data_IF_752369786019
#
_entry.id   IF_752369786019
#
_cell.length_a   1.000
_cell.length_b   1.000
_cell.length_c   1.000
_cell.angle_alpha   90.00
_cell.angle_beta   90.00
_cell.angle_gamma   90.00
#
_symmetry.space_group_name_H-M   'P 1'
#
loop_
_entity.id
_entity.type
_entity.pdbx_description
1 polymer ?
#
# COMPACT_ATOMS: atom_id res chain seq x y z
N UNK A 1 22.16 -0.85 36.15
CA UNK A 1 23.25 -1.24 36.87
C UNK A 1 24.03 -0.25 37.47
N UNK A 2 24.26 0.97 36.51
CA UNK A 2 25.11 2.22 37.20
C UNK A 2 24.04 3.02 38.40
N UNK A 3 22.95 2.78 38.25
CA UNK A 3 21.95 3.57 39.10
C UNK A 3 21.28 2.91 40.12
N UNK A 4 22.31 1.15 40.14
CA UNK A 4 22.23 0.60 41.18
C UNK A 4 23.29 0.26 42.28
N UNK A 5 24.22 1.36 41.54
CA UNK A 5 25.60 1.41 42.63
C UNK A 5 26.54 -0.16 42.16
N UNK A 6 25.75 -0.57 41.30
CA UNK A 6 26.67 -2.41 40.84
C UNK A 6 28.02 -1.89 39.88
N UNK A 7 27.88 -0.59 39.17
CA UNK A 7 29.32 -0.53 38.37
C UNK A 7 29.46 0.78 38.62
N UNK A 8 30.42 1.65 38.16
CA UNK A 8 30.62 2.80 37.77
C UNK A 8 30.82 3.49 36.48
N UNK A 9 29.77 4.17 36.05
CA UNK A 9 29.70 4.72 34.58
C UNK A 9 31.06 4.58 33.69
N UNK A 10 32.02 4.82 34.54
CA UNK A 10 33.31 4.74 33.44
C UNK A 10 33.95 3.18 33.20
N UNK A 11 33.29 2.45 34.33
CA UNK A 11 34.07 1.35 33.80
C UNK A 11 33.06 0.09 32.96
N UNK A 12 31.54 0.79 33.28
CA UNK A 12 30.47 0.74 31.60
C UNK A 12 30.48 0.74 31.05
N UNK A 13 31.10 2.16 30.20
CA UNK A 13 31.53 2.88 29.38
C UNK A 13 32.88 2.29 28.57
N UNK A 14 34.06 1.88 29.54
CA UNK A 14 35.04 1.02 29.13
C UNK A 14 34.48 -0.19 28.40
N UNK A 15 34.08 -0.95 29.30
CA UNK A 15 33.76 -2.49 29.11
C UNK A 15 32.22 -2.57 27.64
N UNK A 16 31.91 -1.56 27.64
CA UNK A 16 30.61 -1.25 26.25
C UNK A 16 31.65 -0.87 25.46
N UNK A 17 32.67 -0.47 25.39
CA UNK A 17 33.58 0.03 23.83
C UNK A 17 34.44 -0.88 23.77
N UNK A 18 34.89 -1.81 24.98
CA UNK A 18 35.50 -2.78 24.29
C UNK A 18 34.63 -4.40 23.59
N UNK A 19 33.42 -4.35 24.20
CA UNK A 19 32.36 -5.00 23.53
C UNK A 19 31.83 -4.76 22.19
N UNK A 20 31.81 -3.66 21.72
CA UNK A 20 31.55 -3.18 20.71
C UNK A 20 32.67 -2.36 19.46
N UNK A 21 33.70 -3.07 20.49
CA UNK A 21 35.11 -2.45 19.31
C UNK A 21 34.87 -0.96 19.30
N UNK A 22 34.50 0.07 19.82
CA UNK A 22 34.47 1.47 19.75
C UNK A 22 36.04 2.18 20.21
N UNK A 23 36.86 3.30 18.94
CA UNK A 23 37.31 3.62 19.49
C UNK A 23 37.72 4.27 20.64
N UNK A 24 39.26 4.35 21.62
CA UNK A 24 39.05 5.14 22.81
C UNK A 24 41.00 5.14 22.63
N UNK A 25 41.31 6.52 23.40
CA UNK A 25 40.51 7.48 24.00
C UNK A 25 39.47 8.33 23.60
N UNK A 26 38.65 9.06 23.82
CA UNK A 26 37.84 9.61 23.20
C UNK A 26 37.67 11.31 23.72
N UNK A 27 38.51 11.91 22.50
CA UNK A 27 38.99 13.12 22.46
C UNK A 27 37.47 14.17 22.53
N UNK A 28 37.40 15.10 23.37
CA UNK A 28 35.74 15.90 23.62
C UNK A 28 36.52 16.85 23.32
N UNK A 29 36.01 17.91 21.95
CA UNK A 29 36.20 19.15 21.85
C UNK A 29 36.06 20.27 22.49
N UNK A 30 36.92 21.17 22.55
CA UNK A 30 36.57 22.33 23.65
C UNK A 30 35.51 23.12 23.25
N UNK A 31 35.03 23.19 22.11
CA UNK A 31 33.96 23.58 21.55
C UNK A 31 33.57 23.01 20.75
N UNK A 32 32.21 22.46 19.98
CA UNK A 32 31.30 22.43 18.83
C UNK A 32 30.42 23.37 17.61
N UNK A 33 31.37 23.00 16.72
CA UNK A 33 31.05 23.78 15.77
C UNK A 33 29.37 23.83 15.13
N UNK A 34 29.24 25.48 15.04
CA UNK A 34 27.69 25.53 15.15
C UNK A 34 27.07 24.47 13.54
N UNK A 35 27.51 24.30 12.95
CA UNK A 35 27.21 23.23 11.66
C UNK A 35 26.92 21.96 12.45
N UNK A 36 27.91 21.56 13.51
CA UNK A 36 27.06 19.97 14.26
C UNK A 36 26.19 20.38 15.03
N UNK A 37 25.75 21.41 15.01
CA UNK A 37 24.49 21.38 15.97
C UNK A 37 23.77 22.14 15.72
N UNK A 38 23.95 22.07 14.19
CA UNK A 38 22.65 22.62 13.17
C UNK A 38 21.42 22.04 13.37
N UNK A 39 20.20 22.23 13.75
CA UNK A 39 19.02 21.66 13.65
C UNK A 39 18.51 20.58 14.47
N UNK A 40 19.67 20.47 15.72
CA UNK A 40 19.52 19.58 17.16
C UNK A 40 19.29 20.86 18.34
N UNK A 41 18.39 20.95 19.00
CA UNK A 41 18.22 21.24 20.37
C UNK A 41 18.92 20.88 21.17
N UNK A 42 19.80 21.55 21.88
CA UNK A 42 20.81 21.12 23.43
C UNK A 42 20.44 20.29 24.36
N UNK A 43 18.77 20.72 24.29
CA UNK A 43 17.76 19.62 25.42
C UNK A 43 17.77 18.04 24.83
N UNK A 44 17.26 18.33 23.34
CA UNK A 44 17.58 16.53 22.86
C UNK A 44 18.95 15.99 23.04
N UNK A 45 19.96 16.66 22.91
CA UNK A 45 20.94 16.03 23.29
C UNK A 45 21.37 15.94 24.46
N UNK A 46 20.70 16.68 25.42
CA UNK A 46 20.70 16.48 26.78
C UNK A 46 20.10 15.02 27.31
N UNK A 47 18.82 15.29 27.11
CA UNK A 47 18.35 14.10 27.35
C UNK A 47 18.24 12.61 26.84
N UNK A 48 19.03 12.38 25.10
CA UNK A 48 19.52 11.45 24.99
C UNK A 48 20.63 10.98 25.56
N UNK A 49 21.39 11.81 25.66
CA UNK A 49 22.98 11.82 26.67
C UNK A 49 23.71 11.50 25.30
N UNK A 50 23.67 12.39 24.08
CA UNK A 50 24.42 12.57 22.69
C UNK A 50 25.08 13.39 22.57
N UNK A 51 26.49 13.23 22.06
CA UNK A 51 26.88 14.81 21.50
C UNK A 51 27.89 14.74 20.46
N UNK A 52 27.54 15.25 19.33
CA UNK A 52 28.08 15.30 18.20
C UNK A 52 30.16 15.51 18.35
N UNK A 53 30.95 14.87 18.22
CA UNK A 53 32.28 15.39 18.31
C UNK A 53 33.49 15.59 17.21
N UNK A 54 33.08 15.19 15.95
CA UNK A 54 33.81 15.29 14.75
C UNK A 54 32.33 15.03 13.91
N UNK A 55 32.50 16.33 12.37
CA UNK A 55 31.69 15.59 11.27
C UNK A 55 32.96 15.92 10.27
N UNK A 56 32.69 15.19 9.19
CA UNK A 56 34.02 14.76 8.17
C UNK A 56 32.51 14.27 7.34
N UNK A 57 32.95 14.73 5.48
CA UNK A 57 31.74 14.82 4.54
C UNK A 57 31.20 13.79 4.39
N UNK A 58 31.67 12.08 4.73
CA UNK A 58 30.81 11.11 4.82
C UNK A 58 30.40 10.40 6.00
N UNK A 59 31.24 11.11 7.18
CA UNK A 59 30.57 10.50 8.67
C UNK A 59 30.37 11.54 9.22
N UNK A 60 29.91 11.38 10.81
CA UNK A 60 29.50 12.39 11.95
C UNK A 60 30.25 11.07 13.14
N UNK A 61 31.51 11.94 13.89
CA UNK A 61 32.20 11.36 15.11
C UNK A 61 31.18 11.41 16.32
N UNK A 62 30.15 10.95 16.48
CA UNK A 62 29.46 10.71 17.74
C UNK A 62 29.31 10.60 18.91
N UNK A 63 29.12 10.77 20.43
CA UNK A 63 29.30 10.34 21.60
C UNK A 63 28.17 10.07 22.37
N UNK A 64 27.95 8.56 22.89
CA UNK A 64 26.66 8.14 23.48
C UNK A 64 26.60 7.62 24.51
N UNK A 65 25.54 7.99 25.54
CA UNK A 65 25.93 6.97 26.41
C UNK A 65 25.48 5.42 26.20
N UNK A 66 24.41 5.04 25.68
CA UNK A 66 23.45 3.91 25.29
C UNK A 66 23.86 4.13 23.87
N UNK A 67 24.19 3.01 23.74
CA UNK A 67 25.03 2.39 22.07
C UNK A 67 24.04 1.96 21.49
N UNK A 68 22.87 0.96 22.17
CA UNK A 68 21.85 0.26 21.80
C UNK A 68 20.17 0.89 21.77
N UNK A 69 20.70 2.39 22.08
CA UNK A 69 19.69 3.34 21.21
C UNK A 69 19.52 3.78 20.18
N UNK A 70 19.07 2.58 19.30
CA UNK A 70 18.99 2.24 17.93
C UNK A 70 18.17 3.62 17.35
N UNK A 71 17.33 3.74 18.12
CA UNK A 71 15.92 4.78 17.30
C UNK A 71 16.83 6.43 17.50
N UNK A 72 17.22 6.34 18.62
CA UNK A 72 17.85 8.14 18.59
C UNK A 72 19.53 7.83 17.81
N UNK A 73 20.16 6.66 17.43
CA UNK A 73 21.19 6.56 16.27
C UNK A 73 20.50 7.12 15.13
N UNK A 74 20.02 6.48 14.68
CA UNK A 74 19.19 6.37 13.71
C UNK A 74 18.22 7.88 13.06
N UNK A 75 17.93 8.46 14.03
CA UNK A 75 17.45 9.66 13.97
C UNK A 75 18.77 10.90 13.23
N UNK A 76 19.89 10.72 14.43
CA UNK A 76 20.97 11.31 13.75
C UNK A 76 21.59 11.11 13.08
N UNK A 77 21.44 10.17 12.23
CA UNK A 77 22.21 9.64 11.22
C UNK A 77 21.59 10.06 9.79
N UNK A 78 20.38 9.90 10.02
CA UNK A 78 18.94 10.59 9.00
C UNK A 78 19.62 11.98 9.27
N UNK A 79 19.53 13.08 10.08
CA UNK A 79 19.15 14.13 10.61
C UNK A 79 20.35 14.74 9.46
N UNK A 80 21.83 14.14 10.02
CA UNK A 80 23.00 14.73 9.12
C UNK A 80 23.64 14.53 8.17
N UNK A 81 22.60 13.26 7.57
CA UNK A 81 22.27 12.73 5.95
C UNK A 81 24.30 11.70 6.11
N UNK A 82 24.74 11.56 7.04
CA UNK A 82 26.09 11.04 7.27
C UNK A 82 25.59 9.59 8.38
N UNK A 83 26.68 8.83 7.49
CA UNK A 83 26.99 7.50 9.03
C UNK A 83 27.92 7.98 10.00
N UNK A 84 27.08 7.29 10.65
CA UNK A 84 27.16 7.87 12.30
C UNK A 84 28.64 6.89 12.87
N UNK A 85 29.64 6.99 13.46
CA UNK A 85 31.27 6.55 14.27
C UNK A 85 30.61 6.76 15.92
N UNK A 86 30.34 5.97 16.12
CA UNK A 86 29.93 5.94 17.94
C UNK A 86 31.02 6.07 19.00
N UNK A 87 31.64 6.67 19.54
CA UNK A 87 31.92 6.66 20.81
C UNK A 87 31.21 6.72 22.22
N UNK A 88 31.83 5.53 23.23
CA UNK A 88 30.94 5.13 23.91
C UNK A 88 31.62 6.25 25.74
N UNK A 89 31.03 7.29 25.92
CA UNK A 89 31.18 8.12 26.95
C UNK A 89 30.26 8.26 28.72
N UNK A 90 30.64 8.18 29.44
CA UNK A 90 29.61 8.19 30.92
C UNK A 90 28.41 9.43 30.41
N UNK A 91 27.35 9.06 30.77
CA UNK A 91 26.46 10.19 30.78
C UNK A 91 26.60 11.29 31.46
N UNK A 92 27.10 11.26 32.71
CA UNK A 92 27.27 12.53 32.89
C UNK A 92 28.37 13.59 32.22
N UNK A 93 29.57 12.58 31.63
CA UNK A 93 30.57 13.49 30.87
C UNK A 93 29.90 14.07 29.73
N UNK A 94 29.08 13.54 28.73
CA UNK A 94 28.34 14.03 27.84
C UNK A 94 27.26 15.06 28.46
N UNK A 95 26.10 14.87 29.46
CA UNK A 95 25.78 16.20 30.23
C UNK A 95 26.41 16.93 30.25
N UNK A 96 27.47 16.78 30.87
CA UNK A 96 28.26 18.21 31.28
C UNK A 96 29.06 18.69 30.39
N UNK A 97 29.43 18.39 29.02
CA UNK A 97 29.69 19.01 28.00
C UNK A 97 28.70 19.60 27.99
N UNK A 98 27.17 19.11 27.31
CA UNK A 98 26.38 20.21 27.07
C UNK A 98 26.14 21.09 27.94
N UNK A 99 26.12 20.92 28.80
CA UNK A 99 25.87 22.28 29.92
C UNK A 99 26.78 23.54 30.05
N UNK A 100 28.50 23.08 29.42
CA UNK A 100 29.30 24.11 29.34
C UNK A 100 28.88 25.00 27.90
N UNK A 101 28.87 23.69 26.88
CA UNK A 101 28.33 24.35 25.54
C UNK A 101 27.14 25.65 25.52
N UNK A 102 26.11 25.07 26.85
CA UNK A 102 24.91 26.33 26.67
C UNK A 102 25.15 27.40 27.25
N UNK A 103 26.29 27.07 28.41
CA UNK A 103 26.48 28.37 29.14
C UNK A 103 27.37 29.07 28.39
N UNK A 104 28.61 28.69 27.66
CA UNK A 104 29.41 29.44 26.49
C UNK A 104 28.24 30.38 25.35
N UNK A 105 27.53 29.71 25.37
CA UNK A 105 26.62 30.39 24.02
C UNK A 105 25.42 31.14 24.56
N UNK A 106 25.37 31.64 26.40
CA UNK A 106 24.42 32.04 26.67
C UNK A 106 25.70 33.39 27.03
N UNK A 107 26.52 33.06 27.77
CA UNK A 107 27.67 34.46 28.18
C UNK A 107 28.13 34.97 26.43
N UNK A 108 28.38 34.05 25.12
CA UNK A 108 28.28 35.09 24.22
C UNK A 108 27.30 35.90 23.90
N UNK A 109 26.40 35.41 24.18
CA UNK A 109 24.95 36.43 23.47
C UNK A 109 24.87 37.62 24.37
N UNK A 110 25.47 37.15 25.54
CA UNK A 110 24.98 38.46 26.73
C UNK A 110 26.41 39.82 26.33
N UNK A 111 27.54 39.35 25.94
CA UNK A 111 28.18 40.35 25.37
C UNK A 111 28.66 41.41 24.03
N UNK A 112 27.41 41.42 23.39
CA UNK A 112 27.37 42.41 22.50
C UNK A 112 27.95 42.12 21.12
N UNK A 113 27.77 41.44 20.32
CA UNK A 113 28.43 41.78 19.17
C UNK A 113 27.52 40.86 17.73
N UNK A 114 27.53 41.54 16.62
CA UNK A 114 26.46 41.08 16.03
C UNK A 114 26.87 39.98 14.83
N UNK A 115 26.04 38.60 14.88
CA UNK A 115 26.06 37.65 13.37
C UNK A 115 26.40 36.07 14.62
N UNK A 116 25.34 35.59 14.72
CA UNK A 116 24.88 34.17 14.56
C UNK A 116 23.62 34.44 15.11
N UNK A 117 22.94 33.51 14.20
CA UNK A 117 21.76 33.04 14.60
C UNK A 117 21.62 32.45 15.88
N UNK A 118 21.29 33.07 16.74
CA UNK A 118 20.58 32.45 18.01
C UNK A 118 19.66 31.10 17.85
N UNK A 119 19.99 29.53 17.75
CA UNK A 119 19.09 28.65 17.31
C UNK A 119 18.00 28.84 18.65
N UNK A 120 17.10 29.55 18.37
CA UNK A 120 15.91 29.52 19.55
C UNK A 120 15.23 28.24 18.99
N UNK A 121 14.92 27.43 18.90
CA UNK A 121 14.44 26.01 18.54
C UNK A 121 13.46 26.21 19.84
N UNK A 122 12.03 26.57 19.14
CA UNK A 122 10.80 26.46 20.65
C UNK A 122 10.23 25.24 20.40
N UNK A 123 9.52 25.47 21.19
CA UNK A 123 8.59 23.70 22.04
C UNK A 123 8.15 23.24 20.67
N UNK A 124 7.78 23.68 19.51
CA UNK A 124 7.30 23.37 18.29
C UNK A 124 8.39 22.40 17.00
N UNK A 125 9.74 22.67 17.82
CA UNK A 125 10.53 22.25 16.86
C UNK A 125 11.27 20.90 17.52
N UNK A 126 11.03 20.72 18.96
CA UNK A 126 10.66 19.31 19.72
C UNK A 126 9.45 18.38 19.13
N UNK A 127 8.42 19.34 19.09
CA UNK A 127 7.46 18.16 19.12
C UNK A 127 7.76 17.84 17.66
N UNK A 128 8.31 18.89 16.59
CA UNK A 128 8.42 18.32 15.06
C UNK A 128 9.56 17.31 15.40
N UNK A 129 10.72 17.21 16.04
CA UNK A 129 11.34 15.63 16.09
C UNK A 129 10.99 14.95 16.49
N UNK A 130 9.86 14.93 17.72
CA UNK A 130 8.98 14.23 18.31
C UNK A 130 8.30 13.04 17.45
N UNK A 131 7.75 14.11 16.34
CA UNK A 131 6.67 13.32 15.72
C UNK A 131 8.07 12.96 14.32
N UNK A 132 8.99 13.48 13.91
CA UNK A 132 9.32 12.32 13.12
C UNK A 132 10.66 11.13 13.43
N UNK A 133 11.15 11.51 14.97
CA UNK A 133 11.21 10.24 15.36
C UNK A 133 10.30 9.32 15.82
N UNK A 134 8.67 9.44 15.58
CA UNK A 134 7.93 8.75 15.79
C UNK A 134 7.33 8.09 14.19
N UNK A 135 7.55 9.07 12.88
CA UNK A 135 7.36 8.99 11.43
C UNK A 135 8.02 7.82 11.27
N UNK A 136 9.57 8.12 11.60
CA UNK A 136 10.69 7.31 11.02
C UNK A 136 10.13 5.48 11.19
N UNK A 137 9.95 5.14 11.55
CA UNK A 137 9.67 3.58 12.55
C UNK A 137 8.85 3.42 11.98
N UNK A 138 7.60 3.92 11.82
CA UNK A 138 6.07 4.01 11.59
C UNK A 138 6.23 4.20 9.66
N UNK A 139 7.16 5.04 9.32
CA UNK A 139 7.13 5.13 7.76
C UNK A 139 8.09 3.81 7.34
N UNK A 140 8.71 3.18 7.89
CA UNK A 140 9.68 2.01 7.38
C UNK A 140 8.40 0.72 7.79
N UNK A 141 8.19 0.50 8.92
CA UNK A 141 7.05 -0.43 9.17
C UNK A 141 5.77 -0.29 8.61
N UNK A 142 5.21 0.84 7.96
CA UNK A 142 4.34 0.39 6.56
C UNK A 142 4.91 0.53 5.39
N UNK A 143 6.10 0.64 5.06
CA UNK A 143 6.65 0.19 4.10
C UNK A 143 6.91 -1.06 3.43
N UNK A 144 7.69 -1.28 5.03
CA UNK A 144 8.09 -2.97 5.34
C UNK A 144 7.02 -4.05 4.75
N UNK A 145 5.37 -3.74 5.39
CA UNK A 145 4.38 -4.40 5.60
C UNK A 145 3.70 -4.62 4.56
N UNK A 146 3.98 -3.16 3.36
CA UNK A 146 3.29 -3.38 1.85
C UNK A 146 4.31 -4.50 1.47
N UNK A 147 6.22 -4.04 1.25
CA UNK A 147 6.20 -4.68 0.59
C UNK A 147 6.16 -6.40 0.54
N UNK A 148 6.23 -6.58 1.93
CA UNK A 148 5.73 -8.17 2.93
C UNK A 148 4.73 -8.68 2.25
N UNK A 149 3.65 -7.84 2.12
CA UNK A 149 2.71 -8.62 1.16
C UNK A 149 2.55 -8.62 -0.30
N UNK A 150 3.15 -7.47 -1.31
CA UNK A 150 3.39 -7.44 -1.99
C UNK A 150 4.06 -8.76 -2.74
N UNK A 151 5.24 -9.10 -1.79
CA UNK A 151 6.30 -10.35 -2.17
C UNK A 151 5.61 -12.19 -2.04
N UNK A 152 4.75 -11.73 -0.43
CA UNK A 152 3.93 -12.86 -0.46
C UNK A 152 2.56 -12.79 -1.24
N UNK A 153 2.55 -11.97 -2.54
CA UNK A 153 1.07 -12.13 -3.15
C UNK A 153 -0.26 -12.23 -2.51
N UNK A 154 0.00 -11.23 -1.48
CA UNK A 154 -1.08 -11.34 -0.93
C UNK A 154 -2.22 -10.06 -1.58
N UNK A 155 -3.79 -10.47 -1.80
CA UNK A 155 -4.84 -9.91 -2.37
C UNK A 155 -5.07 -8.80 -1.21
N UNK A 156 -4.59 -8.94 0.11
CA UNK A 156 -5.37 -7.70 0.37
C UNK A 156 -4.61 -7.47 2.04
N UNK A 157 -4.14 -6.00 2.54
CA UNK A 157 -3.32 -6.39 3.68
C UNK A 157 -4.61 -5.67 4.79
N UNK A 158 -4.92 -6.11 6.12
CA UNK A 158 -5.60 -6.02 7.48
C UNK A 158 -4.74 -5.76 8.07
N UNK A 159 -4.81 -4.34 8.70
CA UNK A 159 -4.32 -3.91 10.23
C UNK A 159 -5.46 -3.60 10.95
N UNK A 160 -5.65 -4.17 11.73
CA UNK A 160 -6.85 -4.63 13.20
C UNK A 160 -6.16 -4.09 14.49
N UNK A 161 -6.96 -2.59 15.13
CA UNK A 161 -7.01 -2.63 16.35
C UNK A 161 -7.00 -3.44 17.15
N UNK A 162 -6.94 -4.12 18.28
CA UNK A 162 -7.43 -5.04 19.37
C UNK A 162 -7.19 -4.11 20.38
N UNK A 163 -7.67 -4.97 21.86
CA UNK A 163 -7.26 -4.09 22.74
C UNK A 163 -6.02 -3.82 23.79
N UNK A 164 -5.02 -4.63 22.98
CA UNK A 164 -3.17 -4.15 23.58
C UNK A 164 -2.45 -4.01 22.37
N UNK A 165 -2.81 -4.79 21.29
CA UNK A 165 -1.84 -4.52 20.10
C UNK A 165 -2.94 -4.24 18.66
N UNK A 166 -1.99 -4.16 17.77
CA UNK A 166 -2.47 -4.01 16.00
C UNK A 166 -2.20 -5.50 16.01
N UNK A 167 -3.60 -6.13 15.20
CA UNK A 167 -2.91 -7.26 14.54
C UNK A 167 -2.67 -7.11 12.91
N UNK A 168 -1.55 -7.58 11.83
CA UNK A 168 -1.63 -7.50 10.77
C UNK A 168 -2.03 -8.90 10.31
N UNK A 169 -2.27 -8.93 9.70
CA UNK A 169 -3.22 -10.54 8.44
C UNK A 169 -2.91 -9.69 6.86
N UNK A 170 -2.55 -10.91 6.34
CA UNK A 170 -2.49 -11.06 4.62
C UNK A 170 -3.88 -11.82 4.77
N UNK A 171 -4.41 -11.23 3.62
CA UNK A 171 -5.24 -12.65 2.80
C UNK A 171 -4.49 -13.04 1.44
N UNK A 172 -4.77 -14.19 1.41
CA UNK A 172 -3.80 -15.13 0.48
C UNK A 172 -4.87 -16.53 0.29
N UNK A 173 -5.35 -16.14 -1.67
CA UNK A 173 -6.41 -16.89 -2.05
C UNK A 173 -7.59 -17.23 -1.14
N UNK A 174 -7.92 -15.94 -0.87
CA UNK A 174 -9.17 -16.02 0.32
C UNK A 174 -8.91 -16.41 1.97
N UNK A 175 -8.10 -16.61 2.33
CA UNK A 175 -7.51 -17.39 3.29
C UNK A 175 -7.05 -16.09 4.33
N UNK A 176 -7.64 -15.68 5.16
CA UNK A 176 -6.82 -14.87 6.28
C UNK A 176 -5.57 -15.60 7.56
N UNK A 177 -4.71 -14.93 7.10
CA UNK A 177 -3.39 -15.23 8.16
C UNK A 177 -2.70 -13.74 8.95
N UNK A 178 -2.74 -14.66 10.36
CA UNK A 178 -1.84 -13.42 10.69
C UNK A 178 -0.27 -13.57 10.48
N UNK A 179 0.62 -12.20 10.55
CA UNK A 179 2.26 -12.34 9.25
C UNK A 179 2.47 -11.55 10.30
N UNK A 180 2.09 -11.08 11.34
CA UNK A 180 2.79 -9.57 12.15
C UNK A 180 1.80 -8.85 13.35
N UNK A 181 2.76 -8.58 14.10
CA UNK A 181 1.71 -7.87 15.11
C UNK A 181 2.70 -6.47 15.70
N UNK A 182 1.82 -5.50 16.16
CA UNK A 182 2.91 -3.67 16.56
C UNK A 182 1.86 -3.59 17.93
N UNK A 183 2.46 -2.42 18.76
CA UNK A 183 2.43 -1.97 19.70
C UNK A 183 1.15 -0.99 19.34
N UNK A 184 -0.15 -1.12 20.19
CA UNK A 184 -0.90 -0.44 19.97
C UNK A 184 -0.91 1.57 19.60
N UNK A 185 0.16 1.72 20.23
CA UNK A 185 1.09 3.06 20.44
C UNK A 185 1.29 3.43 19.02
N UNK A 186 1.57 2.44 18.10
CA UNK A 186 2.31 2.60 16.42
C UNK A 186 0.69 2.77 15.43
N UNK A 187 -0.76 2.69 16.12
CA UNK A 187 -1.91 2.35 15.64
C UNK A 187 -2.09 3.86 14.73
N UNK A 188 -2.05 4.82 15.96
CA UNK A 188 -1.77 6.41 15.29
C UNK A 188 -1.36 6.96 14.45
N UNK A 189 -0.04 6.44 14.38
CA UNK A 189 0.79 7.14 13.81
C UNK A 189 0.40 6.41 11.85
N UNK A 190 0.61 4.82 12.16
CA UNK A 190 0.35 3.96 10.99
C UNK A 190 -1.18 4.13 10.33
N UNK A 191 -1.81 4.87 10.51
CA UNK A 191 -3.51 5.23 10.32
C UNK A 191 -2.58 6.72 9.77
N UNK A 192 -2.09 7.63 10.02
CA UNK A 192 -1.99 9.12 9.98
C UNK A 192 -0.85 8.75 8.44
N UNK A 193 0.18 8.30 8.51
CA UNK A 193 1.21 7.68 7.42
C UNK A 193 -0.38 6.97 6.47
N UNK A 194 -0.90 6.22 6.44
CA UNK A 194 -1.88 5.23 5.18
C UNK A 194 -2.90 6.74 4.88
N UNK A 195 -3.29 7.85 6.09
CA UNK A 195 -4.46 8.71 5.00
C UNK A 195 -3.67 9.45 4.93
N UNK A 196 -2.17 9.79 4.77
CA UNK A 196 -1.36 10.71 3.85
C UNK A 196 -0.99 10.28 2.38
N UNK A 197 -0.55 8.93 2.58
CA UNK A 197 0.01 8.68 1.58
C UNK A 197 -1.25 8.43 0.55
N UNK A 198 -2.92 8.24 0.77
CA UNK A 198 -4.14 8.02 0.29
C UNK A 198 -4.74 9.44 -0.12
N UNK A 199 -4.38 10.09 0.67
CA UNK A 199 -4.83 12.00 0.35
C UNK A 199 -6.28 11.87 1.21
N UNK A 200 -6.00 10.94 2.20
CA UNK A 200 -7.58 11.20 3.57
C UNK A 200 -7.16 12.00 4.18
N UNK A 201 -8.12 12.41 4.94
CA UNK A 201 -8.69 13.31 6.47
C UNK A 201 -8.28 12.92 7.37
N UNK A 202 -6.94 13.29 7.84
CA UNK A 202 -6.10 12.95 9.08
C UNK A 202 -7.04 13.19 10.44
N UNK A 203 -7.65 14.47 10.35
CA UNK A 203 -8.14 14.97 11.49
C UNK A 203 -9.76 14.25 12.08
N UNK A 204 -10.35 13.93 10.76
CA UNK A 204 -11.18 12.88 10.51
C UNK A 204 -10.79 11.77 11.07
N UNK A 205 -11.88 10.89 12.17
CA UNK A 205 -11.55 9.11 12.82
C UNK A 205 -13.09 8.56 13.06
N UNK A 206 -13.73 9.77 12.95
CA UNK A 206 -15.33 9.23 13.34
C UNK A 206 -15.98 8.71 12.42
N UNK A 207 -15.60 8.64 10.84
CA UNK A 207 -16.39 8.19 10.02
C UNK A 207 -15.34 7.66 8.89
N UNK A 208 -16.58 6.27 8.19
CA UNK A 208 -15.12 5.35 7.28
C UNK A 208 -14.32 6.95 6.49
N UNK A 209 -13.66 5.80 5.76
CA UNK A 209 -13.12 6.92 4.66
C UNK A 209 -12.44 5.93 3.43
N UNK A 210 -12.61 6.25 2.12
CA UNK A 210 -11.78 5.14 1.38
C UNK A 210 -11.16 6.30 0.17
N UNK A 211 -10.00 5.59 -0.17
CA UNK A 211 -8.95 6.43 -1.10
C UNK A 211 -8.40 5.14 -1.59
N UNK A 212 -7.34 5.57 -2.36
CA UNK A 212 -6.54 5.04 -3.07
C UNK A 212 -4.98 5.66 -3.08
N UNK A 213 -4.02 4.77 -3.32
CA UNK A 213 -2.51 5.19 -2.95
C UNK A 213 -1.63 4.24 -4.26
N UNK A 214 -0.43 4.91 -4.87
CA UNK A 214 0.30 4.27 -5.42
C UNK A 214 1.72 4.61 -4.69
N UNK A 215 2.26 3.16 -4.74
CA UNK A 215 3.65 2.76 -4.06
C UNK A 215 4.84 1.87 -5.19
N UNK A 216 5.70 2.48 -5.12
CA UNK A 216 6.63 1.57 -5.82
C UNK A 216 7.44 0.58 -4.89
N UNK A 217 7.47 -0.65 -5.73
CA UNK A 217 7.77 -2.04 -4.75
C UNK A 217 8.55 -2.60 -5.67
N UNK A 218 10.16 -2.82 -5.51
CA UNK A 218 11.26 -2.98 -6.09
C UNK A 218 11.07 -2.48 -7.34
N UNK A 219 10.85 -0.99 -7.72
CA UNK A 219 11.52 -0.53 -9.17
C UNK A 219 9.39 -0.86 -10.26
N UNK A 220 8.31 -1.36 -9.58
CA UNK A 220 7.32 -1.52 -9.83
C UNK A 220 6.35 -0.90 -9.13
N UNK A 221 5.27 0.62 -9.96
CA UNK A 221 4.04 0.67 -9.75
C UNK A 221 3.70 -0.53 -8.60
N UNK A 222 2.89 -0.11 -7.67
CA UNK A 222 1.78 -1.30 -7.06
C UNK A 222 0.36 0.07 -7.28
N UNK A 223 -0.56 -0.69 -7.38
CA UNK A 223 -2.17 0.64 -7.04
C UNK A 223 -2.38 -0.09 -5.69
N UNK A 224 -2.89 0.61 -4.51
CA UNK A 224 -3.44 0.14 -3.30
C UNK A 224 -5.08 0.92 -3.31
N UNK A 225 -6.02 0.03 -3.51
CA UNK A 225 -7.42 1.14 -2.54
C UNK A 225 -7.38 0.68 -1.33
N UNK A 226 -7.59 1.66 -0.39
CA UNK A 226 -7.67 2.21 0.81
C UNK A 226 -8.56 2.16 1.46
N UNK A 227 -9.35 1.00 2.61
CA UNK A 227 -10.68 1.59 3.77
C UNK A 227 -9.94 1.80 4.67
N UNK A 228 -10.54 2.86 5.42
CA UNK A 228 -10.13 2.81 6.68
C UNK A 228 -11.77 3.19 7.31
N UNK A 229 -12.16 2.65 8.48
CA UNK A 229 -13.23 2.56 9.43
C UNK A 229 -13.07 2.68 10.58
N UNK A 230 -13.73 3.47 11.74
CA UNK A 230 -13.73 3.65 13.25
C UNK A 230 -14.25 2.45 13.67
N UNK A 231 -13.43 1.91 14.59
CA UNK A 231 -13.65 0.57 15.75
C UNK A 231 -13.31 1.07 17.09
N UNK A 232 -14.04 0.11 17.79
CA UNK A 232 -13.66 0.05 19.66
C UNK A 232 -12.54 0.73 19.91
N UNK A 233 -11.50 0.27 19.21
CA UNK A 233 -9.69 0.63 19.51
C UNK A 233 -9.18 0.99 18.40
N UNK A 234 -9.98 1.98 17.87
CA UNK A 234 -9.38 2.69 16.88
C UNK A 234 -9.81 2.49 15.43
N UNK A 235 -8.61 2.60 14.59
CA UNK A 235 -9.18 2.63 12.87
C UNK A 235 -8.65 1.50 12.74
N UNK A 236 -9.39 0.73 11.97
CA UNK A 236 -9.55 -0.65 11.17
C UNK A 236 -8.69 -0.01 10.01
N UNK A 237 -8.17 -0.75 9.09
CA UNK A 237 -7.59 -0.50 7.86
C UNK A 237 -7.01 -1.68 6.94
N UNK A 238 -7.46 -1.55 5.97
CA UNK A 238 -7.76 -2.47 4.88
C UNK A 238 -6.99 -1.90 3.48
N UNK A 239 -6.04 -2.90 2.95
CA UNK A 239 -5.54 -2.01 1.69
C UNK A 239 -5.55 -3.09 1.07
N UNK A 240 -6.15 -3.44 -0.04
CA UNK A 240 -6.60 -4.29 -1.23
C UNK A 240 -5.39 -3.83 -2.32
N UNK A 241 -4.47 -4.93 -2.70
CA UNK A 241 -3.35 -4.86 -3.71
C UNK A 241 -4.00 -4.73 -4.91
N UNK A 242 -3.92 -3.76 -5.63
CA UNK A 242 -3.95 -3.93 -7.20
C UNK A 242 -2.72 -4.10 -8.16
N UNK A 243 -2.56 -5.56 -8.41
CA UNK A 243 -1.15 -5.86 -8.63
C UNK A 243 -1.71 -5.61 -10.33
N UNK A 244 -1.15 -4.47 -10.56
CA UNK A 244 -1.67 -4.35 -12.17
C UNK A 244 -0.37 -5.14 -13.27
N UNK A 245 0.30 -5.59 -12.72
CA UNK A 245 1.52 -6.15 -13.72
C UNK A 245 2.41 -7.67 -13.06
N UNK A 246 1.10 -8.51 -13.97
CA UNK A 246 1.87 -9.80 -13.96
C UNK A 246 0.91 -10.36 -14.47
N UNK A 247 -0.84 -10.48 -14.66
CA UNK A 247 -1.70 -11.84 -14.88
C UNK A 247 -1.30 -11.73 -16.79
N UNK A 248 -0.26 -12.81 -16.66
CA UNK A 248 -0.10 -13.39 -18.37
C UNK A 248 -1.76 -13.80 -18.65
N UNK A 249 -2.66 -13.11 -19.47
CA UNK A 249 -3.95 -13.24 -19.83
C UNK A 249 -3.73 -14.17 -21.49
N UNK A 250 -3.20 -15.27 -21.16
CA UNK A 250 -3.08 -16.57 -21.90
C UNK A 250 -4.32 -17.54 -21.40
N UNK A 251 -5.47 -18.02 -22.56
CA UNK A 251 -6.27 -18.83 -21.90
C UNK A 251 -5.53 -20.46 -21.55
N UNK A 252 -4.38 -20.60 -21.89
CA UNK A 252 -3.86 -21.74 -21.97
C UNK A 252 -2.73 -21.73 -20.92
N UNK A 253 -2.54 -20.63 -20.03
CA UNK A 253 -2.69 -20.40 -19.01
C UNK A 253 -3.32 -20.69 -17.30
N UNK A 254 -4.60 -20.25 -17.37
CA UNK A 254 -5.73 -20.53 -16.71
C UNK A 254 -5.92 -21.58 -16.28
N UNK A 255 -5.40 -22.33 -16.36
CA UNK A 255 -5.92 -23.80 -15.62
C UNK A 255 -7.10 -24.77 -16.49
N UNK A 256 -7.55 -24.29 -17.65
CA UNK A 256 -8.49 -25.02 -18.52
C UNK A 256 -7.90 -26.44 -18.92
N UNK A 257 -8.18 -27.85 -18.93
CA UNK A 257 -7.95 -28.73 -19.94
C UNK A 257 -8.23 -28.40 -21.62
N UNK A 258 -7.39 -29.24 -22.52
CA UNK A 258 -7.53 -28.43 -23.61
C UNK A 258 -8.62 -28.27 -24.37
N UNK A 259 -9.24 -29.10 -24.07
CA UNK A 259 -11.37 -29.83 -24.17
C UNK A 259 -11.94 -28.27 -24.35
N UNK A 260 -11.63 -28.15 -23.11
CA UNK A 260 -12.07 -26.67 -22.42
C UNK A 260 -12.23 -25.32 -23.41
N UNK A 261 -10.71 -25.62 -23.58
CA UNK A 261 -9.97 -23.95 -24.27
C UNK A 261 -10.62 -24.37 -25.76
N UNK A 262 -10.86 -25.35 -25.94
CA UNK A 262 -10.87 -25.59 -27.28
C UNK A 262 -12.60 -25.15 -27.66
N UNK A 263 -13.22 -25.62 -26.38
CA UNK A 263 -14.87 -24.94 -26.27
C UNK A 263 -15.15 -23.05 -25.90
N UNK A 264 -13.63 -23.08 -25.41
CA UNK A 264 -14.21 -21.51 -24.94
C UNK A 264 -13.49 -21.09 -26.44
N UNK A 265 -12.31 -20.94 -27.09
CA UNK A 265 -12.27 -20.69 -28.39
C UNK A 265 -13.22 -20.80 -29.05
N UNK A 266 -14.09 -21.67 -29.79
CA UNK A 266 -15.01 -21.88 -30.49
C UNK A 266 -16.05 -20.91 -30.34
N UNK A 267 -16.23 -20.81 -29.08
CA UNK A 267 -17.52 -19.79 -28.65
C UNK A 267 -17.12 -18.14 -29.12
N UNK A 268 -15.56 -18.27 -28.81
CA UNK A 268 -15.68 -16.56 -28.96
C UNK A 268 -15.01 -16.22 -29.91
N UNK A 269 -14.99 -16.61 -31.65
CA UNK A 269 -15.57 -16.70 -32.58
C UNK A 269 -16.44 -16.86 -33.38
N UNK A 270 -17.62 -17.31 -32.68
CA UNK A 270 -18.85 -16.88 -32.98
C UNK A 270 -19.20 -15.49 -33.83
N UNK A 271 -19.62 -15.48 -35.00
CA UNK A 271 -19.89 -14.25 -35.62
C UNK A 271 -20.94 -13.03 -34.89
N UNK A 272 -21.78 -13.89 -33.90
CA UNK A 272 -22.56 -12.93 -33.12
C UNK A 272 -23.46 -13.51 -31.73
N UNK A 273 -23.91 -13.22 -30.39
CA UNK A 273 -24.14 -14.24 -29.59
C UNK A 273 -23.99 -13.65 -28.66
N UNK A 274 -24.28 -14.07 -27.27
CA UNK A 274 -23.89 -14.05 -25.85
C UNK A 274 -23.08 -15.04 -25.49
N UNK A 275 -21.73 -15.06 -24.94
CA UNK A 275 -20.94 -15.97 -24.07
C UNK A 275 -20.84 -15.44 -22.33
N UNK A 276 -21.48 -16.16 -21.71
CA UNK A 276 -21.51 -15.51 -20.49
C UNK A 276 -20.67 -16.74 -19.51
N UNK A 277 -20.05 -15.64 -18.55
CA UNK A 277 -18.68 -16.47 -17.47
C UNK A 277 -20.09 -16.47 -16.35
N UNK A 278 -19.91 -17.51 -15.46
CA UNK A 278 -20.59 -17.70 -14.21
C UNK A 278 -20.16 -17.71 -13.07
N UNK A 279 -20.05 -17.36 -11.83
CA UNK A 279 -19.54 -18.04 -10.62
C UNK A 279 -19.89 -16.77 -9.32
N UNK A 280 -19.12 -17.17 -8.11
CA UNK A 280 -19.02 -15.99 -7.28
C UNK A 280 -18.07 -15.32 -6.82
N UNK A 281 -17.96 -14.07 -6.53
CA UNK A 281 -16.87 -13.22 -6.89
C UNK A 281 -15.68 -13.90 -5.98
N UNK A 282 -14.56 -13.85 -6.46
CA UNK A 282 -12.93 -14.11 -6.82
C UNK A 282 -13.00 -15.57 -7.46
N UNK A 283 -14.13 -15.85 -8.07
CA UNK A 283 -13.80 -17.33 -9.44
C UNK A 283 -13.18 -17.16 -10.56
N UNK A 284 -12.84 -15.68 -10.44
CA UNK A 284 -11.42 -15.47 -12.02
C UNK A 284 -12.46 -14.87 -13.15
N UNK A 285 -13.78 -14.79 -13.28
CA UNK A 285 -14.68 -14.57 -14.12
C UNK A 285 -13.67 -13.46 -14.91
N UNK A 286 -13.53 -12.17 -14.75
CA UNK A 286 -12.94 -11.12 -15.43
C UNK A 286 -11.38 -11.70 -16.12
N UNK A 287 -10.78 -12.09 -15.27
CA UNK A 287 -9.16 -12.87 -16.06
C UNK A 287 -9.61 -14.04 -17.01
N UNK A 288 -10.48 -15.00 -17.16
CA UNK A 288 -10.80 -15.53 -17.98
C UNK A 288 -11.47 -14.66 -19.03
N UNK A 289 -12.66 -14.08 -19.24
CA UNK A 289 -12.59 -12.65 -20.20
C UNK A 289 -11.55 -11.64 -20.78
N UNK A 290 -10.52 -11.46 -19.85
CA UNK A 290 -9.89 -10.80 -20.69
C UNK A 290 -8.90 -11.56 -21.07
N UNK A 291 -8.76 -12.41 -20.78
CA UNK A 291 -7.67 -13.84 -21.71
C UNK A 291 -8.56 -14.06 -22.84
N UNK A 292 -10.01 -13.99 -22.88
CA UNK A 292 -10.53 -14.21 -24.34
C UNK A 292 -10.05 -13.23 -25.49
N UNK A 293 -10.45 -11.80 -24.19
CA UNK A 293 -10.34 -10.52 -25.07
C UNK A 293 -8.82 -10.34 -25.90
N UNK A 294 -7.95 -10.80 -24.78
CA UNK A 294 -6.57 -10.63 -25.66
C UNK A 294 -6.38 -11.28 -26.36
N UNK A 295 -6.51 -12.44 -26.96
CA UNK A 295 -6.50 -13.53 -28.06
C UNK A 295 -7.33 -13.29 -29.10
N UNK A 296 -8.43 -11.97 -28.96
CA UNK A 296 -9.11 -11.61 -29.86
C UNK A 296 -8.98 -10.25 -30.33
N UNK A 297 -7.99 -9.21 -29.65
CA UNK A 297 -7.97 -7.97 -29.65
C UNK A 297 -7.11 -8.29 -30.55
N UNK A 298 -7.09 -7.74 -32.53
CA UNK A 298 -6.10 -7.57 -33.64
C UNK A 298 -7.07 -6.20 -34.32
N UNK A 299 -6.08 -6.10 -35.33
CA UNK A 299 -6.23 -4.26 -35.53
C UNK A 299 -7.61 -4.59 -36.55
N UNK A 300 -8.03 -5.30 -37.15
CA UNK A 300 -9.20 -5.36 -37.81
C UNK A 300 -11.01 -5.61 -36.85
N UNK A 301 -10.73 -5.92 -35.63
CA UNK A 301 -11.52 -6.45 -34.76
C UNK A 301 -11.57 -5.32 -33.50
N UNK A 302 -12.82 -4.49 -33.70
CA UNK A 302 -13.20 -3.15 -32.90
C UNK A 302 -14.20 -3.82 -31.51
N UNK A 303 -13.28 -3.78 -30.07
CA UNK A 303 -13.28 -4.26 -29.09
C UNK A 303 -13.95 -3.38 -28.04
N UNK A 304 -15.04 -3.17 -27.53
CA UNK A 304 -15.51 -2.38 -26.40
C UNK A 304 -16.01 -2.77 -25.02
N UNK A 305 -15.64 -2.31 -23.77
CA UNK A 305 -16.13 -3.07 -22.25
C UNK A 305 -17.10 -1.92 -21.81
N UNK A 306 -17.57 -2.51 -20.74
CA UNK A 306 -18.14 -1.51 -20.03
C UNK A 306 -18.14 -2.48 -18.53
N UNK A 307 -17.09 -0.97 -17.64
CA UNK A 307 -16.75 -1.98 -16.23
C UNK A 307 -17.13 -1.50 -15.46
N UNK A 308 -16.99 -1.72 -14.13
CA UNK A 308 -17.62 -0.91 -12.85
C UNK A 308 -16.74 -1.90 -11.83
N UNK A 309 -15.49 -1.36 -11.50
CA UNK A 309 -14.37 -0.42 -12.18
C UNK A 309 -13.61 -1.17 -13.17
N UNK A 310 -13.07 -0.99 -14.24
CA UNK A 310 -11.94 -0.95 -14.96
C UNK A 310 -10.74 -1.57 -14.28
N UNK A 311 -10.49 -3.27 -14.03
CA UNK A 311 -9.33 -3.28 -13.28
C UNK A 311 -8.08 -3.11 -13.99
N UNK A 312 -7.85 -3.45 -15.28
CA UNK A 312 -6.20 -3.24 -15.70
C UNK A 312 -6.53 -2.75 -17.40
N UNK A 313 -5.82 -2.34 -17.60
CA UNK A 313 -6.03 -1.49 -19.39
C UNK A 313 -5.44 -2.34 -20.11
N UNK A 314 -6.58 -2.80 -20.96
CA UNK A 314 -5.99 -3.46 -22.22
C UNK A 314 -5.80 -2.74 -23.62
N UNK A 315 -4.19 -2.95 -23.95
CA UNK A 315 -3.93 -2.22 -25.49
C UNK A 315 -4.79 -2.80 -26.55
N UNK A 316 -5.65 -1.88 -27.50
CA UNK A 316 -6.23 -2.59 -28.40
C UNK A 316 -7.68 -2.55 -28.09
N UNK A 317 -8.29 -2.14 -27.04
CA UNK A 317 -9.52 -2.21 -26.53
C UNK A 317 -9.90 -1.10 -25.92
N UNK A 318 -11.11 -0.51 -26.21
CA UNK A 318 -11.88 0.82 -25.41
C UNK A 318 -12.77 0.23 -24.55
N UNK A 319 -12.19 0.63 -23.53
CA UNK A 319 -12.34 0.65 -21.64
C UNK A 319 -13.60 1.65 -21.65
N UNK A 320 -14.54 1.52 -21.30
CA UNK A 320 -15.79 2.59 -20.79
C UNK A 320 -16.05 2.04 -19.25
N UNK A 321 -16.05 2.96 -18.36
CA UNK A 321 -16.07 2.82 -16.84
C UNK A 321 -17.58 3.25 -16.46
N UNK A 322 -18.41 2.40 -15.91
CA UNK A 322 -19.45 3.25 -15.06
C UNK A 322 -18.91 4.08 -13.89
N UNK A 323 -20.01 5.17 -14.70
CA UNK A 323 -20.11 6.48 -13.90
C UNK A 323 -21.48 7.11 -13.49
N UNK A 324 -21.77 6.68 -12.15
CA UNK A 324 -23.10 6.85 -11.52
C UNK A 324 -23.16 8.69 -11.15
N UNK A 325 -22.13 9.76 -11.47
CA UNK A 325 -22.52 10.77 -11.24
C UNK A 325 -22.52 11.56 -12.16
N UNK A 326 -22.40 10.58 -13.80
CA UNK A 326 -23.22 11.75 -15.06
C UNK A 326 -24.56 10.96 -15.91
N UNK A 327 -24.57 9.91 -14.74
CA UNK A 327 -25.90 8.91 -15.15
C UNK A 327 -25.42 7.54 -15.99
N UNK A 328 -24.04 7.49 -16.05
CA UNK A 328 -23.29 6.64 -17.17
C UNK A 328 -23.58 5.28 -16.71
N UNK A 329 -24.35 4.65 -16.89
CA UNK A 329 -25.11 3.17 -16.34
C UNK A 329 -24.68 2.17 -17.78
N UNK A 330 -24.34 0.13 -17.29
CA UNK A 330 -24.57 -0.76 -17.81
C UNK A 330 -24.96 0.16 -19.54
N UNK A 331 -26.29 -0.05 -19.02
CA UNK A 331 -26.89 0.07 -20.81
C UNK A 331 -27.22 1.40 -21.60
N UNK A 332 -27.37 2.46 -20.95
CA UNK A 332 -26.60 4.01 -20.93
C UNK A 332 -25.40 3.73 -21.64
N UNK A 333 -24.48 3.04 -21.45
CA UNK A 333 -23.44 2.92 -22.25
C UNK A 333 -23.07 1.82 -23.17
N UNK A 334 -23.88 0.47 -22.91
CA UNK A 334 -24.24 -0.06 -24.57
C UNK A 334 -24.78 0.28 -25.73
N UNK A 335 -25.67 1.10 -24.67
CA UNK A 335 -26.96 1.52 -26.47
C UNK A 335 -25.76 2.40 -27.12
N UNK A 336 -24.87 3.04 -26.50
CA UNK A 336 -23.76 4.34 -26.82
C UNK A 336 -22.92 3.22 -27.63
N UNK A 337 -22.38 2.09 -27.40
CA UNK A 337 -21.58 1.82 -28.23
C UNK A 337 -21.88 0.66 -29.15
N UNK A 338 -23.30 0.25 -29.18
CA UNK A 338 -24.04 0.02 -30.59
C UNK A 338 -23.58 1.27 -31.43
N UNK A 339 -24.06 2.59 -31.06
CA UNK A 339 -23.68 3.31 -32.56
C UNK A 339 -22.07 3.44 -32.82
N UNK A 340 -21.18 2.93 -32.18
CA UNK A 340 -19.49 3.22 -32.59
C UNK A 340 -19.34 2.04 -33.33
N UNK A 341 -20.00 1.28 -34.42
CA UNK A 341 -19.68 0.03 -35.15
C UNK A 341 -18.87 -0.98 -34.26
N UNK A 342 -19.03 -1.74 -33.41
CA UNK A 342 -18.26 -2.47 -32.62
C UNK A 342 -18.81 -4.20 -33.00
N UNK A 343 -17.40 -4.77 -33.48
CA UNK A 343 -17.56 -6.26 -33.37
C UNK A 343 -17.72 -6.98 -32.22
N UNK A 344 -17.09 -7.06 -30.86
CA UNK A 344 -16.98 -7.19 -29.74
C UNK A 344 -17.10 -6.62 -28.72
N UNK A 345 -18.32 -6.84 -27.65
CA UNK A 345 -18.56 -5.95 -26.34
C UNK A 345 -18.49 -6.84 -25.30
N UNK A 346 -17.30 -6.41 -24.69
CA UNK A 346 -17.60 -7.26 -22.84
C UNK A 346 -18.58 -6.21 -21.58
N UNK A 347 -19.61 -6.62 -21.43
CA UNK A 347 -20.37 -5.66 -20.26
C UNK A 347 -19.84 -6.99 -18.90
N UNK A 348 -19.67 -6.07 -17.95
CA UNK A 348 -18.57 -6.38 -17.04
C UNK A 348 -19.72 -7.36 -16.37
N UNK A 349 -20.87 -6.95 -16.05
CA UNK A 349 -21.96 -8.00 -15.83
C UNK A 349 -23.24 -7.47 -15.91
N UNK A 350 -24.36 -8.44 -15.81
CA UNK A 350 -25.89 -8.05 -16.05
C UNK A 350 -26.85 -8.23 -14.79
N UNK A 351 -27.14 -7.03 -14.75
CA UNK A 351 -27.49 -7.33 -13.13
C UNK A 351 -29.24 -7.19 -13.17
N UNK A 352 -29.62 -6.53 -14.25
CA UNK A 352 -31.21 -6.06 -14.59
C UNK A 352 -31.37 -6.07 -15.45
N UNK A 353 -32.70 -6.23 -15.97
CA UNK A 353 -33.25 -6.74 -17.11
C UNK A 353 -33.33 -5.36 -18.41
N UNK A 354 -32.63 -4.65 -18.00
CA UNK A 354 -32.61 -3.32 -18.34
C UNK A 354 -31.45 -3.97 -19.74
N UNK A 355 -30.37 -3.66 -18.87
CA UNK A 355 -28.73 -4.35 -19.78
C UNK A 355 -28.97 -6.05 -20.05
N UNK A 356 -30.20 -6.90 -19.72
CA UNK A 356 -30.38 -8.20 -20.30
C UNK A 356 -30.56 -8.27 -21.89
N UNK A 357 -31.69 -6.97 -21.37
CA UNK A 357 -32.40 -6.40 -23.15
C UNK A 357 -31.72 -6.27 -23.70
N UNK A 358 -30.77 -5.10 -23.80
CA UNK A 358 -29.86 -4.67 -24.74
C UNK A 358 -29.00 -5.46 -25.04
N UNK A 359 -28.36 -5.89 -24.08
CA UNK A 359 -27.37 -7.44 -24.90
C UNK A 359 -28.33 -8.43 -25.62
N UNK A 360 -29.34 -8.27 -25.50
CA UNK A 360 -30.03 -9.52 -26.44
C UNK A 360 -30.19 -8.67 -27.41
N UNK A 361 -30.70 -7.54 -27.67
CA UNK A 361 -30.89 -6.99 -28.66
C UNK A 361 -29.05 -7.09 -29.62
N UNK A 362 -28.30 -6.59 -28.77
CA UNK A 362 -26.76 -6.31 -29.14
C UNK A 362 -26.43 -7.95 -30.25
N UNK A 363 -27.06 -8.66 -29.60
CA UNK A 363 -26.87 -9.83 -29.77
C UNK A 363 -26.95 -11.03 -31.16
N UNK A 364 -28.79 -10.27 -31.31
CA UNK A 364 -29.11 -10.34 -32.49
C UNK A 364 -29.19 -8.97 -33.60
N UNK A 365 -28.22 -8.31 -33.61
CA UNK A 365 -28.37 -7.61 -34.32
C UNK A 365 -26.66 -7.61 -34.60
N UNK A 366 -26.14 -8.70 -34.98
CA UNK A 366 -24.91 -9.01 -35.31
C UNK A 366 -23.34 -9.01 -34.06
N UNK A 367 -23.78 -8.72 -33.22
CA UNK A 367 -22.34 -8.77 -32.00
C UNK A 367 -22.03 -9.85 -31.47
N UNK A 368 -21.17 -9.56 -31.09
CA UNK A 368 -20.49 -10.82 -29.68
C UNK A 368 -20.75 -10.28 -29.09
N UNK A 369 -21.79 -10.46 -28.06
CA UNK A 369 -21.50 -9.98 -25.98
C UNK A 369 -20.68 -11.22 -25.29
N UNK A 370 -19.93 -10.60 -24.70
CA UNK A 370 -19.30 -11.26 -23.41
C UNK A 370 -19.94 -11.03 -22.17
N UNK A 371 -20.44 -11.25 -20.93
CA UNK A 371 -21.17 -11.10 -19.89
C UNK A 371 -20.63 -11.75 -19.25
N UNK A 372 -20.76 -11.69 -17.31
CA UNK A 372 -20.65 -11.86 -16.38
C UNK A 372 -22.00 -12.31 -15.25
N UNK A 373 -22.13 -13.30 -15.13
CA UNK A 373 -23.70 -13.55 -13.86
C UNK A 373 -23.04 -13.51 -12.62
N UNK A 374 -24.12 -13.97 -11.75
CA UNK A 374 -23.33 -13.99 -9.90
C UNK A 374 -24.41 -15.84 -9.88
N UNK A 375 -24.25 -16.68 -10.48
CA UNK A 375 -24.97 -17.68 -10.43
C UNK A 375 -23.78 -19.39 -10.43
N UNK A 376 -24.58 -19.95 -9.56
CA UNK A 376 -23.82 -21.37 -8.55
C UNK A 376 -23.58 -22.36 -9.62
N UNK A 377 -24.08 -22.33 -10.93
CA UNK A 377 -24.06 -23.58 -12.02
C UNK A 377 -24.13 -22.72 -13.44
N UNK A 378 -23.98 -23.55 -14.88
CA UNK A 378 -24.20 -22.62 -15.75
C UNK A 378 -25.43 -22.72 -16.45
N UNK A 379 -26.35 -23.53 -16.08
CA UNK A 379 -27.58 -23.70 -16.70
C UNK A 379 -28.40 -23.01 -15.66
N UNK A 380 -28.06 -22.20 -13.98
CA UNK A 380 -28.51 -21.49 -13.46
C UNK A 380 -28.75 -20.10 -14.08
N UNK A 381 -27.26 -20.03 -14.90
CA UNK A 381 -27.70 -18.86 -15.36
C UNK A 381 -28.68 -18.35 -16.72
N UNK A 382 -29.04 -19.17 -17.20
CA UNK A 382 -30.27 -19.19 -18.21
C UNK A 382 -31.39 -19.25 -17.29
N UNK A 383 -31.95 -19.55 -16.12
CA UNK A 383 -32.86 -19.53 -15.10
C UNK A 383 -32.78 -18.29 -15.04
N UNK A 384 -31.88 -17.54 -14.71
CA UNK A 384 -31.32 -16.05 -13.90
C UNK A 384 -31.72 -15.28 -15.03
N UNK A 385 -31.46 -15.66 -15.96
CA UNK A 385 -32.01 -14.19 -17.23
C UNK A 385 -33.65 -14.44 -17.56
N UNK A 386 -33.99 -15.33 -17.37
CA UNK A 386 -35.50 -15.74 -17.45
C UNK A 386 -36.00 -15.03 -16.42
N UNK A 387 -35.79 -15.13 -15.53
CA UNK A 387 -35.81 -14.48 -13.87
C UNK A 387 -36.03 -12.84 -14.21
N UNK A 388 -34.91 -12.10 -15.02
CA UNK A 388 -34.48 -10.80 -15.35
C UNK A 388 -36.51 -10.40 -16.01
N UNK A 389 -36.63 -11.76 -17.15
CA UNK A 389 -37.77 -11.00 -17.87
C UNK A 389 -37.46 -11.35 -19.27
N UNK A 390 -36.36 -11.77 -19.64
CA UNK A 390 -35.94 -12.41 -21.09
C UNK A 390 -36.55 -13.47 -21.28
N UNK A 391 -37.30 -13.34 -22.99
CA UNK A 391 -37.88 -14.69 -23.54
C UNK A 391 -37.31 -15.85 -23.74
N UNK A 392 -37.47 -17.03 -23.21
CA UNK A 392 -36.48 -18.09 -23.62
C UNK A 392 -36.66 -18.72 -25.29
N UNK A 393 -37.65 -18.06 -26.19
CA UNK A 393 -36.96 -17.85 -27.06
C UNK A 393 -35.75 -16.98 -27.91
N UNK A 394 -35.91 -16.20 -27.15
CA UNK A 394 -34.61 -14.72 -26.94
C UNK A 394 -32.91 -16.01 -26.69
N UNK A 395 -33.42 -16.41 -25.67
CA UNK A 395 -32.54 -17.10 -24.99
C UNK A 395 -31.82 -18.13 -25.91
N UNK A 396 -32.74 -18.89 -26.57
CA UNK A 396 -32.23 -20.05 -27.37
C UNK A 396 -32.17 -19.73 -28.89
N UNK A 397 -32.01 -18.31 -29.08
CA UNK A 397 -31.44 -17.65 -30.71
C UNK A 397 -30.17 -16.59 -30.10
N UNK A 398 -30.24 -16.20 -28.86
CA UNK A 398 -28.98 -15.34 -29.07
C UNK A 398 -27.28 -16.15 -27.80
N UNK A 399 -27.71 -17.31 -26.72
CA UNK A 399 -26.77 -17.87 -26.09
C UNK A 399 -26.15 -18.48 -26.91
N UNK A 400 -24.84 -18.13 -27.39
CA UNK A 400 -23.57 -19.41 -27.38
C UNK A 400 -23.06 -20.43 -26.86
N UNK A 401 -23.11 -19.85 -24.96
CA UNK A 401 -22.67 -20.92 -24.55
C UNK A 401 -22.43 -20.30 -22.90
N UNK A 402 -22.83 -21.15 -21.43
CA UNK A 402 -22.11 -20.66 -20.74
C UNK A 402 -20.99 -21.35 -19.75
N UNK A 403 -20.31 -20.74 -19.28
CA UNK A 403 -19.02 -21.34 -18.64
C UNK A 403 -19.10 -20.91 -17.09
N UNK A 404 -19.32 -22.47 -16.42
CA UNK A 404 -19.56 -22.04 -14.64
C UNK A 404 -17.90 -22.19 -14.13
N UNK A 405 -17.62 -21.18 -13.32
CA UNK A 405 -15.57 -21.20 -12.95
C UNK A 405 -15.59 -20.81 -11.76
N UNK A 406 -14.92 -21.66 -10.68
CA UNK A 406 -14.35 -21.69 -9.85
C UNK A 406 -12.73 -21.90 -9.82
N UNK A 407 -11.84 -21.21 -8.70
CA UNK A 407 -10.83 -21.24 -8.22
C UNK A 407 -10.60 -22.38 -7.34
N UNK A 408 -9.45 -23.19 -7.17
CA UNK A 408 -9.03 -24.24 -6.68
C UNK A 408 -7.60 -24.03 -5.96
N UNK A 409 -7.25 -23.59 -4.80
CA UNK A 409 -5.71 -23.56 -4.67
C UNK A 409 -4.98 -25.15 -5.04
N UNK A 410 -3.95 -24.68 -5.57
CA UNK A 410 -2.84 -25.46 -6.01
C UNK A 410 -2.39 -26.19 -4.68
N UNK A 411 -1.86 -27.57 -4.80
CA UNK A 411 -1.01 -28.09 -3.85
C UNK A 411 0.57 -27.41 -3.67
N UNK A 412 0.59 -27.45 -2.48
CA UNK A 412 2.56 -27.06 -3.08
C UNK A 412 3.09 -27.69 -3.07
#
# INVERSE_FOLDING_TARGET
MTELGLIGEQDLANSLSRYLQAPTPVEIPDQVSPEMLAGVPLAYLRENAILPLQMDADRLVVAVADPFSSATIDALAFHYERTLALRILPRRTITECIDRIEQSALAAASNGGSGGEILDFGPDDLERLKDFAREAPIVRFVAETIHKAVDARATDIHIEPLEDHVRIRFRHDGMLSTVDTASIAMLSGISTRIKILSRLNIAERRLPQDGRMRIAVRGRDVDLRVSVIPSIHGEAIVLRILDRAGVELKLGKLGFDDAAQAKIRSMSQAANGIVLITGPTGSGKTTTLYSILAERSRPDVKIFTVEDPVEYRMAGITQLQVNPAIDLDFAAALRSILRQDPDIILLGEIRDRETAQVAVQAALTGHLVFSTLHTNSAAGALTRLRDMGIDGYLLGATIRGVIAQRLLRRIC
#
